data_IF_701809583908
#
_entry.id   IF_701809583908
#
_cell.length_a   1.000
_cell.length_b   1.000
_cell.length_c   1.000
_cell.angle_alpha   90.00
_cell.angle_beta   90.00
_cell.angle_gamma   90.00
#
_symmetry.space_group_name_H-M   'P 1'
#
loop_
_entity.id
_entity.type
_entity.pdbx_description
1 polymer ?
#
# COMPACT_ATOMS: atom_id res chain seq x y z
N UNK A 1 -8.81 -7.51 -5.54
CA UNK A 1 -8.19 -7.71 -4.15
C UNK A 1 -8.08 -7.95 -3.17
N UNK A 2 -8.79 -9.10 -2.95
CA UNK A 2 -9.02 -9.87 -1.57
C UNK A 2 -8.64 -11.46 -2.09
N UNK A 3 -8.47 -12.04 -3.19
CA UNK A 3 -8.15 -13.15 -3.69
C UNK A 3 -6.73 -13.57 -3.37
N UNK A 4 -5.89 -12.86 -3.14
CA UNK A 4 -4.35 -12.84 -3.28
C UNK A 4 -3.92 -13.25 -1.98
N UNK A 5 -4.71 -12.69 -0.56
CA UNK A 5 -4.54 -13.43 0.56
C UNK A 5 -5.21 -14.39 1.18
N UNK A 6 -4.30 -15.07 1.76
CA UNK A 6 -5.25 -16.28 3.10
C UNK A 6 -5.64 -15.50 4.15
N UNK A 7 -6.44 -16.20 4.82
CA UNK A 7 -7.53 -15.60 5.62
C UNK A 7 -6.51 -14.93 6.69
N UNK A 8 -5.86 -15.65 6.89
CA UNK A 8 -5.10 -15.39 8.05
C UNK A 8 -3.42 -14.45 7.84
N UNK A 9 -3.73 -14.07 6.03
CA UNK A 9 -2.33 -13.30 5.95
C UNK A 9 -2.60 -11.95 7.04
N UNK A 10 -0.51 -11.68 7.38
CA UNK A 10 -0.67 -10.87 7.93
C UNK A 10 -0.17 -9.06 7.34
N UNK A 11 -0.49 -7.92 7.48
CA UNK A 11 -0.18 -6.41 6.77
C UNK A 11 0.58 -5.58 7.95
N UNK A 12 1.95 -5.35 7.59
CA UNK A 12 2.59 -4.49 8.14
C UNK A 12 3.19 -3.44 7.43
N UNK A 13 2.59 -2.19 7.88
CA UNK A 13 3.03 -0.96 6.83
C UNK A 13 3.76 0.05 8.35
N UNK A 14 5.10 -0.22 7.96
CA UNK A 14 6.08 0.45 9.20
C UNK A 14 6.20 1.69 9.46
N UNK A 15 5.47 2.79 8.43
CA UNK A 15 5.59 3.95 8.76
C UNK A 15 4.37 4.12 10.03
N UNK A 16 3.36 3.54 10.11
CA UNK A 16 2.57 3.90 11.00
C UNK A 16 2.57 3.36 12.87
N UNK A 17 4.24 2.37 12.27
CA UNK A 17 4.38 1.79 13.68
C UNK A 17 3.40 0.59 14.29
N UNK A 18 3.29 0.25 15.55
CA UNK A 18 2.26 -0.35 15.64
C UNK A 18 1.04 -0.60 15.41
N UNK A 19 0.24 0.70 14.88
CA UNK A 19 -0.84 0.50 13.82
C UNK A 19 -1.42 0.34 12.93
N UNK A 20 0.14 0.39 12.00
CA UNK A 20 0.43 0.13 10.76
C UNK A 20 0.84 -1.87 10.69
N UNK A 21 0.16 -2.49 11.69
CA UNK A 21 0.38 -3.84 11.54
C UNK A 21 -0.74 -4.83 12.25
N UNK A 22 -1.53 -5.70 11.43
CA UNK A 22 -2.43 -6.32 11.81
C UNK A 22 -2.94 -7.83 10.76
N UNK A 23 -4.21 -8.10 10.42
CA UNK A 23 -4.53 -8.95 9.79
C UNK A 23 -4.68 -8.23 8.00
N UNK A 24 -4.71 -8.59 6.88
CA UNK A 24 -4.44 -7.81 5.77
C UNK A 24 -5.91 -7.74 5.22
N UNK A 25 -6.69 -8.56 5.15
CA UNK A 25 -8.29 -8.29 5.09
C UNK A 25 -8.23 -7.40 5.40
N UNK A 26 -8.95 -7.36 6.90
CA UNK A 26 -9.39 -6.08 8.11
C UNK A 26 -8.86 -4.96 7.91
N UNK A 27 -7.58 -4.77 8.14
CA UNK A 27 -6.63 -3.48 8.10
C UNK A 27 -5.60 -3.43 6.94
N UNK A 28 -5.27 -4.22 6.40
CA UNK A 28 -4.34 -3.44 5.05
C UNK A 28 -5.48 -3.21 3.77
N UNK A 29 -6.16 -3.83 3.64
CA UNK A 29 -7.45 -3.54 2.40
C UNK A 29 -7.80 -1.88 2.96
N UNK A 30 -8.62 -2.17 3.81
CA UNK A 30 -8.98 -0.54 3.99
C UNK A 30 -7.63 0.38 3.76
N UNK A 31 -6.84 0.24 4.33
CA UNK A 31 -5.17 1.17 4.24
C UNK A 31 -5.54 1.02 2.55
N UNK A 32 -5.26 0.71 1.81
CA UNK A 32 -5.38 0.42 0.39
C UNK A 32 -6.27 1.02 -0.41
N UNK A 33 -7.70 1.08 0.15
CA UNK A 33 -8.63 1.42 -0.25
C UNK A 33 -9.12 3.43 -0.09
N UNK A 34 -7.88 3.35 1.00
CA UNK A 34 -7.90 4.71 1.51
C UNK A 34 -6.81 5.90 0.60
N UNK A 35 -5.85 5.05 0.40
CA UNK A 35 -4.56 5.74 -0.61
C UNK A 35 -5.49 6.00 -1.97
N UNK A 36 -5.97 4.70 -2.51
CA UNK A 36 -6.74 4.63 -3.61
C UNK A 36 -7.78 5.76 -4.05
N UNK A 37 -8.47 6.04 -2.70
CA UNK A 37 -9.87 6.61 -3.02
C UNK A 37 -9.10 8.42 -2.83
N UNK A 38 -7.54 8.35 -2.10
CA UNK A 38 -7.08 9.94 -2.07
C UNK A 38 -6.40 10.29 -3.47
N UNK A 39 -6.19 9.23 -3.80
CA UNK A 39 -5.45 9.33 -5.15
C UNK A 39 -6.06 8.39 -6.59
N UNK A 40 -6.95 8.92 -6.76
CA UNK A 40 -7.79 8.51 -8.09
C UNK A 40 -7.20 8.13 -9.03
N UNK A 41 -6.05 8.87 -9.47
CA UNK A 41 -4.95 8.29 -10.74
C UNK A 41 -3.97 7.98 -10.11
N UNK A 42 -4.02 6.97 -8.93
CA UNK A 42 -2.70 6.11 -7.90
C UNK A 42 -1.87 5.68 -9.52
N UNK A 43 -0.59 5.39 -9.78
CA UNK A 43 0.17 4.61 -10.50
C UNK A 43 0.99 4.16 -9.77
N UNK A 44 1.38 2.78 -9.66
CA UNK A 44 2.56 2.01 -9.65
C UNK A 44 4.04 1.82 -10.54
N UNK A 45 5.07 2.04 -10.61
CA UNK A 45 5.77 2.11 -11.25
C UNK A 45 6.59 0.70 -10.69
N UNK A 46 6.64 -0.70 -11.24
CA UNK A 46 7.99 -1.61 -10.76
C UNK A 46 9.03 -1.65 -11.33
N UNK A 47 10.51 -0.86 -10.22
CA UNK A 47 11.64 -1.26 -10.78
C UNK A 47 12.41 -2.33 -10.71
N UNK A 48 12.54 -3.27 -9.93
CA UNK A 48 12.95 -4.38 -9.41
C UNK A 48 12.04 -5.19 -8.97
N UNK A 49 12.19 -6.55 -9.06
CA UNK A 49 11.65 -7.77 -8.54
C UNK A 49 12.50 -8.74 -8.46
N UNK A 50 12.83 -9.14 -6.70
CA UNK A 50 13.25 -10.51 -6.33
C UNK A 50 13.25 -10.99 -5.60
N UNK A 51 13.33 -12.44 -5.65
CA UNK A 51 13.08 -13.86 -4.70
C UNK A 51 13.99 -13.90 -3.97
N UNK A 52 13.91 -14.18 -2.47
CA UNK A 52 14.59 -15.10 -1.24
C UNK A 52 15.20 -16.27 -2.01
N UNK A 53 16.31 -17.14 -1.45
CA UNK A 53 17.00 -18.34 -2.09
C UNK A 53 15.29 -19.56 -1.88
N UNK A 54 14.64 -18.99 -0.89
CA UNK A 54 13.56 -20.20 -0.94
C UNK A 54 12.20 -20.46 -1.99
N UNK A 55 12.33 -19.00 -2.64
CA UNK A 55 11.02 -19.12 -3.76
C UNK A 55 10.02 -18.77 -3.22
N UNK A 56 9.87 -18.48 -1.68
CA UNK A 56 8.22 -18.51 -0.92
C UNK A 56 8.48 -16.99 -0.95
N UNK A 57 9.44 -15.61 -0.57
CA UNK A 57 8.99 -14.50 -0.51
C UNK A 57 9.60 -13.54 -1.76
N UNK A 58 9.04 -13.02 -2.18
CA UNK A 58 9.03 -11.58 -3.56
C UNK A 58 9.58 -9.90 -2.64
N UNK A 59 10.19 -9.74 -2.69
CA UNK A 59 10.87 -8.44 -2.67
C UNK A 59 10.38 -7.05 -3.83
N UNK A 60 9.81 -6.50 -3.86
CA UNK A 60 9.26 -5.56 -4.73
C UNK A 60 9.78 -3.95 -4.44
N UNK A 61 10.53 -2.90 -5.42
CA UNK A 61 10.75 -2.27 -5.58
C UNK A 61 9.92 -1.21 -6.41
N UNK A 62 8.79 -0.90 -5.46
CA UNK A 62 8.07 0.06 -6.54
C UNK A 62 7.92 1.58 -6.20
N UNK A 63 7.55 2.34 -7.19
CA UNK A 63 7.52 4.04 -6.90
C UNK A 63 5.91 3.92 -7.27
N UNK A 64 5.59 4.42 -6.16
CA UNK A 64 3.86 4.82 -5.96
C UNK A 64 3.59 6.54 -6.12
N UNK A 65 2.75 6.85 -7.02
CA UNK A 65 2.34 8.13 -7.00
C UNK A 65 1.38 8.54 -7.59
N UNK A 66 1.04 9.61 -7.99
CA UNK A 66 -0.40 10.24 -8.30
C UNK A 66 -0.85 11.84 -7.57
N UNK A 67 -1.94 12.47 -8.27
CA UNK A 67 -2.90 13.38 -7.63
C UNK A 67 -3.41 13.60 -6.42
N UNK A 68 -2.72 13.90 -5.32
CA UNK A 68 -3.72 13.84 -4.25
C UNK A 68 -5.17 14.68 -4.38
N UNK A 69 -6.49 14.03 -3.80
CA UNK A 69 -7.88 14.93 -4.33
C UNK A 69 -8.68 14.51 -3.06
N UNK A 70 -8.29 14.39 -1.80
CA UNK A 70 -8.67 13.95 -0.81
C UNK A 70 -7.95 14.22 0.73
N UNK A 71 -7.79 14.29 1.71
CA UNK A 71 -7.52 14.04 3.02
C UNK A 71 -7.30 12.64 2.74
N UNK A 72 -5.96 11.81 3.54
CA UNK A 72 -5.70 10.61 4.09
C UNK A 72 -4.80 10.59 5.32
N UNK A 73 -5.34 9.19 5.70
CA UNK A 73 -3.76 9.32 7.21
C UNK A 73 -3.42 10.45 7.99
N UNK A 74 -4.42 11.56 8.10
CA UNK A 74 -4.21 12.79 8.99
C UNK A 74 -2.99 13.43 8.28
N UNK A 75 -3.18 13.38 6.47
CA UNK A 75 -2.49 14.48 5.81
C UNK A 75 -3.70 15.24 4.88
N UNK A 76 -4.02 16.45 5.67
CA UNK A 76 -4.94 17.52 4.54
C UNK A 76 -4.19 17.41 3.09
N UNK A 77 -5.40 17.81 2.22
CA UNK A 77 -4.79 17.50 0.50
C UNK A 77 -4.73 18.96 0.36
N UNK A 78 -3.24 18.47 -0.57
CA UNK A 78 -2.70 19.56 -0.77
C UNK A 78 -3.02 19.98 -2.20
N UNK A 79 -3.76 19.04 -2.87
CA UNK A 79 -4.27 19.12 -4.50
C UNK A 79 -2.63 18.97 -5.32
N UNK A 80 -1.70 18.76 -4.80
CA UNK A 80 -0.44 17.84 -5.67
C UNK A 80 -0.50 16.81 -6.28
N UNK A 81 0.51 16.84 -7.53
CA UNK A 81 0.91 15.65 -8.32
C UNK A 81 1.73 15.51 -7.34
N UNK A 82 2.16 13.91 -6.68
CA UNK A 82 3.62 13.11 -6.69
C UNK A 82 4.06 12.52 -7.36
N UNK A 83 5.35 12.51 -7.33
CA UNK A 83 5.86 11.63 -8.02
C UNK A 83 7.71 11.94 -8.02
#
# INVERSE_FOLDING_TARGET
MTTLFTENATFVYVPFGDAGSGNVLKDGVPAWRTLIDAFPNLRNEVSTIWEDKSGDVAFVDVHIGGKQTKDAFGITNKGKEYW
#
